data_IF_064868855424
#
_entry.id   IF_064868855424
#
_cell.length_a   1.000
_cell.length_b   1.000
_cell.length_c   1.000
_cell.angle_alpha   90.00
_cell.angle_beta   90.00
_cell.angle_gamma   90.00
#
_symmetry.space_group_name_H-M   'P 1'
#
loop_
_entity.id
_entity.type
_entity.pdbx_description
1 polymer ?
#
# COMPACT_ATOMS: atom_id res chain seq x y z
N UNK A 1 6.51 16.50 -8.70
CA UNK A 1 6.58 14.96 -9.20
C UNK A 1 6.69 14.26 -7.57
N UNK A 2 5.72 12.90 -8.36
CA UNK A 2 5.92 12.38 -6.99
C UNK A 2 6.64 10.48 -7.53
N UNK A 3 6.80 10.20 -6.34
CA UNK A 3 7.44 8.40 -6.37
C UNK A 3 6.29 7.67 -5.88
N UNK A 4 6.05 6.75 -6.45
CA UNK A 4 4.71 5.69 -6.12
C UNK A 4 5.82 4.51 -5.91
N UNK A 5 5.39 3.36 -4.57
CA UNK A 5 5.56 2.51 -3.82
C UNK A 5 4.74 1.45 -3.45
N UNK A 6 4.71 0.33 -3.18
CA UNK A 6 4.31 -0.89 -2.95
C UNK A 6 4.09 -0.89 -1.56
N UNK A 7 2.91 -1.18 -0.83
CA UNK A 7 2.50 -1.46 0.62
C UNK A 7 3.33 -2.83 0.89
N UNK A 8 3.46 -3.23 1.97
CA UNK A 8 4.01 -4.30 2.72
C UNK A 8 2.85 -5.42 3.31
N UNK A 9 3.08 -6.79 3.20
CA UNK A 9 2.18 -7.20 3.83
C UNK A 9 2.38 -7.45 5.51
N UNK A 10 3.28 -7.43 5.59
CA UNK A 10 3.57 -7.41 7.15
C UNK A 10 3.44 -5.79 7.93
N UNK A 11 2.86 -5.44 8.77
CA UNK A 11 2.53 -4.18 9.23
C UNK A 11 2.68 -4.11 10.88
N UNK A 12 2.93 -2.99 11.31
CA UNK A 12 3.17 -2.89 12.68
C UNK A 12 2.39 -1.83 13.33
N UNK A 13 1.97 -1.98 14.62
CA UNK A 13 1.57 -0.93 15.36
C UNK A 13 2.83 0.25 16.05
N UNK A 14 2.74 1.82 15.85
CA UNK A 14 3.49 2.08 16.16
C UNK A 14 3.20 3.49 16.30
N UNK A 15 2.13 3.64 17.93
CA UNK A 15 1.64 4.90 18.14
C UNK A 15 2.55 6.22 19.29
N UNK A 16 3.82 5.65 19.47
CA UNK A 16 4.31 6.22 20.43
C UNK A 16 5.90 6.86 19.79
N UNK A 17 6.19 6.59 18.56
CA UNK A 17 7.37 7.43 17.91
C UNK A 17 7.24 8.88 17.09
N UNK A 18 6.41 8.59 16.24
CA UNK A 18 5.82 9.87 15.92
C UNK A 18 4.54 10.01 15.68
N UNK A 19 4.10 11.46 15.78
CA UNK A 19 2.89 11.83 15.47
C UNK A 19 1.89 11.48 14.25
N UNK A 20 0.88 11.11 13.84
CA UNK A 20 0.34 11.48 12.35
C UNK A 20 0.20 13.08 11.65
N UNK A 21 0.44 12.93 10.95
CA UNK A 21 0.37 14.38 10.14
C UNK A 21 -1.65 14.47 9.27
N UNK A 22 -1.97 13.64 8.85
CA UNK A 22 -3.26 13.45 7.98
C UNK A 22 -3.85 12.22 8.41
N UNK A 23 -4.54 12.26 7.25
CA UNK A 23 -5.57 10.86 7.21
C UNK A 23 -5.58 10.99 5.88
N UNK A 24 -6.12 9.42 5.63
CA UNK A 24 -5.88 8.62 3.80
C UNK A 24 -7.20 9.39 3.44
N UNK A 25 -6.75 9.90 2.46
CA UNK A 25 -7.87 10.77 1.51
C UNK A 25 -9.01 9.89 1.00
N UNK A 26 -9.11 8.71 1.21
CA UNK A 26 -9.92 7.93 0.79
C UNK A 26 -10.97 7.28 1.41
N UNK A 27 -10.87 7.59 2.88
CA UNK A 27 -11.20 6.78 3.97
C UNK A 27 -12.91 6.62 3.69
N UNK A 28 -13.61 6.75 3.21
CA UNK A 28 -14.88 6.64 2.65
C UNK A 28 -15.04 5.47 2.01
N UNK A 29 -14.19 5.02 1.00
CA UNK A 29 -13.86 4.28 0.00
C UNK A 29 -13.15 2.52 0.96
N UNK A 30 -12.03 3.58 2.19
CA UNK A 30 -11.84 2.03 2.56
C UNK A 30 -12.72 2.02 3.91
N UNK A 31 -14.04 2.62 4.54
CA UNK A 31 -15.19 2.19 5.28
C UNK A 31 -15.71 1.25 4.33
N UNK A 32 -16.32 1.44 2.64
CA UNK A 32 -17.12 0.55 2.22
C UNK A 32 -16.26 -0.48 2.34
N UNK A 33 -14.83 -0.26 1.53
CA UNK A 33 -13.81 -2.16 1.82
C UNK A 33 -14.37 -2.75 3.13
N UNK A 34 -13.94 -1.82 3.70
CA UNK A 34 -13.95 -2.40 5.64
C UNK A 34 -15.54 -3.14 6.10
N UNK A 35 -16.82 -2.32 5.17
CA UNK A 35 -18.01 -3.06 5.69
C UNK A 35 -18.07 -3.83 4.63
N UNK A 36 -17.36 -4.04 3.79
CA UNK A 36 -17.75 -5.54 2.84
C UNK A 36 -17.04 -6.40 3.32
N UNK A 37 -15.78 -6.58 3.99
CA UNK A 37 -15.34 -7.54 4.37
C UNK A 37 -16.25 -8.39 5.78
N UNK A 38 -16.58 -7.11 6.29
CA UNK A 38 -16.93 -7.69 7.64
C UNK A 38 -18.65 -8.12 7.60
N UNK A 39 -18.97 -8.22 6.14
CA UNK A 39 -19.65 -9.26 6.21
C UNK A 39 -19.20 -10.42 5.30
N UNK A 40 -18.02 -10.61 5.29
CA UNK A 40 -18.23 -12.22 4.73
C UNK A 40 -17.83 -13.11 5.85
N UNK A 41 -17.83 -14.39 5.56
CA UNK A 41 -17.11 -15.49 6.53
C UNK A 41 -16.07 -16.08 6.59
N UNK A 42 -15.41 -16.47 7.97
CA UNK A 42 -14.05 -16.45 7.84
C UNK A 42 -13.54 -17.09 6.67
N UNK A 43 -14.26 -18.36 6.18
CA UNK A 43 -13.60 -19.04 5.04
C UNK A 43 -13.77 -18.13 3.77
N UNK A 44 -14.46 -17.37 3.31
CA UNK A 44 -14.06 -16.18 2.57
C UNK A 44 -12.85 -15.22 2.50
N UNK A 45 -12.81 -14.89 4.08
CA UNK A 45 -11.71 -14.10 4.25
C UNK A 45 -10.36 -14.76 4.07
N UNK A 46 -10.58 -15.98 4.79
CA UNK A 46 -8.92 -17.15 4.41
C UNK A 46 -8.79 -17.03 2.78
N UNK A 47 -9.78 -17.12 1.94
CA UNK A 47 -9.53 -17.49 0.39
C UNK A 47 -9.07 -15.91 -0.13
N UNK A 48 -9.73 -14.86 0.55
CA UNK A 48 -9.57 -13.49 -0.35
C UNK A 48 -7.89 -13.47 0.21
N UNK A 49 -7.30 -13.28 1.34
CA UNK A 49 -5.98 -12.95 2.08
C UNK A 49 -5.04 -13.93 1.76
N UNK A 50 -5.60 -15.39 1.36
CA UNK A 50 -4.52 -16.40 1.26
C UNK A 50 -3.40 -16.73 2.28
N UNK A 51 -3.72 -16.89 3.18
CA UNK A 51 -3.09 -17.21 4.13
C UNK A 51 -3.96 -17.91 5.69
N UNK A 52 -2.89 -18.58 6.33
CA UNK A 52 -2.75 -19.58 7.42
C UNK A 52 -3.89 -19.66 8.27
N UNK A 53 -4.92 -20.06 9.05
CA UNK A 53 -5.83 -19.79 10.15
C UNK A 53 -5.34 -18.84 11.53
N UNK A 54 -3.95 -18.93 11.70
CA UNK A 54 -3.30 -17.98 12.82
C UNK A 54 -3.53 -16.49 12.14
N UNK A 55 -3.09 -16.16 10.94
CA UNK A 55 -3.29 -15.13 10.46
C UNK A 55 -4.71 -14.60 10.54
N UNK A 56 -5.56 -15.55 9.49
CA UNK A 56 -6.70 -15.31 9.73
C UNK A 56 -7.68 -14.61 10.55
N UNK A 57 -7.48 -15.45 11.45
CA UNK A 57 -8.30 -15.35 12.99
C UNK A 57 -7.46 -13.61 13.52
N UNK A 58 -6.24 -13.02 13.50
CA UNK A 58 -5.56 -12.44 13.96
C UNK A 58 -6.10 -10.75 12.81
N UNK A 59 -6.52 -11.35 11.52
CA UNK A 59 -6.97 -9.87 10.90
C UNK A 59 -8.76 -9.68 10.80
N UNK A 60 -9.23 -10.75 10.95
CA UNK A 60 -10.65 -10.74 11.41
C UNK A 60 -11.05 -10.03 12.54
N UNK A 61 -9.93 -10.64 13.32
CA UNK A 61 -10.24 -9.78 14.52
C UNK A 61 -9.58 -8.06 14.47
N UNK A 62 -8.88 -7.79 13.87
CA UNK A 62 -8.19 -6.61 13.43
C UNK A 62 -9.86 -5.22 12.52
N UNK A 63 -10.36 -6.41 11.84
CA UNK A 63 -11.61 -5.92 11.27
C UNK A 63 -12.69 -5.55 11.78
N UNK A 64 -12.82 -6.56 12.52
CA UNK A 64 -13.85 -6.19 13.71
C UNK A 64 -13.83 -5.18 14.85
N UNK A 65 -12.63 -4.66 15.03
CA UNK A 65 -12.31 -3.56 15.95
C UNK A 65 -11.66 -2.65 15.34
N UNK A 66 -11.11 -2.18 14.12
CA UNK A 66 -11.11 -1.35 13.66
C UNK A 66 -11.19 0.22 13.73
N UNK A 67 -10.82 0.68 14.07
CA UNK A 67 -10.80 2.57 14.15
C UNK A 67 -9.76 3.41 13.98
N UNK A 68 -10.65 3.94 12.96
CA UNK A 68 -9.83 4.82 12.18
C UNK A 68 -9.72 6.64 12.79
N UNK A 69 -9.97 6.46 13.51
CA UNK A 69 -9.34 7.76 15.25
C UNK A 69 -8.84 7.77 16.27
N UNK A 70 -8.30 6.17 16.28
CA UNK A 70 -7.16 5.85 17.36
C UNK A 70 -6.31 4.98 17.02
N UNK A 71 -5.33 4.90 17.84
CA UNK A 71 -4.35 4.14 17.60
C UNK A 71 -3.66 4.07 16.50
N UNK A 72 -3.47 5.54 15.95
CA UNK A 72 -3.39 5.65 14.16
C UNK A 72 -1.32 5.33 14.30
N UNK A 73 -0.90 4.82 13.46
CA UNK A 73 0.40 4.46 12.99
C UNK A 73 0.42 5.54 11.76
N UNK A 74 1.79 6.16 11.91
CA UNK A 74 2.04 6.54 10.27
C UNK A 74 2.26 5.72 9.49
N UNK A 75 2.17 6.13 8.05
CA UNK A 75 1.87 4.66 7.41
C UNK A 75 3.42 4.53 6.78
N UNK A 76 4.51 5.38 6.72
CA UNK A 76 5.69 4.94 6.55
C UNK A 76 6.43 4.10 7.19
N UNK A 77 5.72 4.16 8.84
CA UNK A 77 6.15 3.74 9.71
C UNK A 77 5.54 2.23 10.10
N UNK A 78 4.16 2.29 9.57
CA UNK A 78 3.05 0.76 10.03
C UNK A 78 3.72 -0.13 8.79
N UNK A 79 4.24 -0.14 8.01
CA UNK A 79 4.49 -1.01 6.75
C UNK A 79 6.18 -1.49 7.12
N UNK A 80 6.11 -2.88 7.39
CA UNK A 80 7.52 -3.92 7.46
C UNK A 80 7.70 -4.18 6.41
N UNK A 81 8.89 -3.95 5.71
CA UNK A 81 9.38 -4.73 4.49
C UNK A 81 10.41 -4.01 3.60
N UNK A 82 11.20 -5.18 3.20
CA UNK A 82 12.62 -4.54 2.73
C UNK A 82 12.77 -3.49 2.36
N UNK A 83 12.02 -2.72 1.65
CA UNK A 83 11.35 -1.02 1.06
C UNK A 83 12.15 -0.32 1.98
N UNK A 84 11.11 -0.43 3.36
CA UNK A 84 10.81 0.28 4.31
C UNK A 84 12.42 -0.06 5.42
N UNK A 85 12.39 -0.73 5.64
CA UNK A 85 13.34 -1.22 6.53
C UNK A 85 15.11 -0.26 6.01
N UNK A 86 15.26 -0.36 4.07
CA UNK A 86 16.64 0.07 3.78
C UNK A 86 15.87 1.63 3.92
N UNK A 87 14.62 2.46 3.56
CA UNK A 87 14.35 3.37 3.90
C UNK A 87 14.52 3.90 5.18
N UNK A 88 14.56 2.98 6.30
CA UNK A 88 14.81 3.28 7.31
C UNK A 88 14.14 4.75 8.17
N UNK A 89 12.86 4.69 7.71
CA UNK A 89 12.32 6.07 8.71
C UNK A 89 12.48 6.21 9.99
N UNK A 90 12.77 5.08 11.09
CA UNK A 90 12.85 6.06 12.14
C UNK A 90 14.34 6.49 12.17
N UNK A 91 15.15 6.61 11.32
CA UNK A 91 16.25 7.57 11.93
C UNK A 91 15.89 9.11 10.62
N UNK A 92 14.73 9.50 10.33
CA UNK A 92 14.60 10.22 9.71
C UNK A 92 14.50 12.06 10.44
N UNK A 93 15.72 12.66 10.16
CA UNK A 93 15.23 14.18 10.37
C UNK A 93 14.09 14.65 9.65
N UNK A 94 13.95 16.03 10.57
CA UNK A 94 12.80 17.06 9.79
C UNK A 94 12.61 17.30 8.43
N UNK A 95 13.78 17.73 7.31
CA UNK A 95 13.80 17.48 6.15
C UNK A 95 13.35 16.05 5.47
N UNK A 96 13.58 14.88 5.91
CA UNK A 96 13.55 14.16 5.33
C UNK A 96 12.15 14.06 5.12
N UNK A 97 11.39 13.88 6.34
CA UNK A 97 10.00 13.45 6.09
C UNK A 97 9.22 14.65 5.37
N UNK A 98 9.60 15.90 5.81
CA UNK A 98 9.31 17.08 4.01
C UNK A 98 9.39 16.26 2.91
N UNK A 99 10.03 15.94 2.71
CA UNK A 99 10.50 15.57 1.14
C UNK A 99 9.95 14.44 0.88
N UNK A 100 9.30 13.41 1.71
CA UNK A 100 8.91 12.26 1.68
C UNK A 100 6.96 12.48 1.97
N UNK A 101 7.10 13.06 2.39
CA UNK A 101 5.69 13.83 2.65
C UNK A 101 4.86 14.86 1.48
N UNK A 102 5.78 15.36 0.60
CA UNK A 102 5.43 15.73 -0.41
C UNK A 102 5.56 14.97 -1.54
N UNK A 103 6.61 14.11 -1.75
CA UNK A 103 6.84 13.29 -3.25
C UNK A 103 6.33 12.05 -2.63
N UNK A 104 6.35 11.05 -1.87
CA UNK A 104 6.08 9.67 -1.97
C UNK A 104 4.90 9.70 -1.31
N UNK A 105 4.15 8.42 -2.46
CA UNK A 105 2.84 8.32 -2.41
C UNK A 105 2.82 6.46 -2.20
N UNK A 106 2.48 5.99 -1.51
CA UNK A 106 2.20 4.56 -0.62
C UNK A 106 0.89 3.94 -1.38
N UNK A 107 0.98 3.25 -2.77
CA UNK A 107 -0.20 2.28 -2.97
C UNK A 107 -0.78 1.53 -1.84
N UNK A 108 -1.75 1.44 -1.64
CA UNK A 108 -2.90 0.84 -0.61
C UNK A 108 -4.09 -0.19 -1.35
N UNK A 109 -3.98 -1.46 -1.55
CA UNK A 109 -5.41 -1.72 -1.83
C UNK A 109 -6.50 -1.30 -1.35
N UNK A 110 -6.72 -1.43 0.55
CA UNK A 110 -7.77 -1.05 1.61
C UNK A 110 -7.27 0.58 1.70
N UNK A 111 -6.19 0.87 1.69
CA UNK A 111 -6.77 2.59 1.68
C UNK A 111 -6.64 3.65 0.56
N UNK A 112 -6.38 3.03 -0.87
CA UNK A 112 -5.86 3.44 -2.13
C UNK A 112 -4.60 4.40 -2.09
N UNK A 113 -4.35 5.57 -2.09
CA UNK A 113 -2.92 6.30 -2.20
C UNK A 113 -2.91 6.99 -0.38
N UNK A 114 -1.62 6.51 0.25
CA UNK A 114 -1.23 7.12 1.23
C UNK A 114 -0.22 8.22 0.85
N UNK A 115 -0.20 8.97 2.01
CA UNK A 115 1.03 9.76 2.13
C UNK A 115 1.77 9.34 3.68
N UNK A 116 3.12 9.35 3.41
CA UNK A 116 4.06 8.49 4.82
C UNK A 116 3.46 8.95 6.30
N UNK A 117 2.91 10.30 6.30
CA UNK A 117 2.46 10.89 7.57
C UNK A 117 1.02 10.80 7.54
N UNK A 118 0.56 9.86 6.95
CA UNK A 118 -1.37 9.25 7.04
C UNK A 118 -1.70 8.21 8.31
N UNK A 119 -2.10 8.54 9.05
CA UNK A 119 -2.60 7.64 10.26
C UNK A 119 -3.30 6.33 9.70
N UNK A 120 -2.71 5.47 9.86
CA UNK A 120 -3.43 4.22 9.84
C UNK A 120 -3.41 2.94 10.74
N UNK A 121 -4.39 2.09 10.58
CA UNK A 121 -4.21 1.06 11.41
C UNK A 121 -4.16 -0.79 10.42
N UNK A 122 -3.13 -1.14 11.16
CA UNK A 122 -3.16 -2.61 10.01
C UNK A 122 -4.00 -3.00 9.62
N UNK A 123 -3.82 -3.51 8.28
CA UNK A 123 -4.90 -4.48 7.43
C UNK A 123 -4.36 -5.65 7.18
N UNK A 124 -5.44 -6.21 5.95
CA UNK A 124 -4.78 -7.35 5.30
C UNK A 124 -5.56 -7.13 3.99
N UNK A 125 -5.02 -6.68 2.75
CA UNK A 125 -5.55 -6.66 1.51
C UNK A 125 -4.60 -6.43 0.54
N UNK A 126 -4.76 -7.16 -0.72
CA UNK A 126 -3.78 -7.10 -2.10
C UNK A 126 -4.88 -6.46 -2.52
N UNK A 127 -4.10 -6.16 -3.56
CA UNK A 127 -4.97 -5.04 -4.66
C UNK A 127 -5.16 -6.08 -5.94
N UNK A 128 -5.11 -7.48 -6.45
CA UNK A 128 -5.34 -8.36 -6.77
C UNK A 128 -6.34 -9.70 -5.81
N UNK A 129 -6.43 -9.08 -4.81
CA UNK A 129 -7.26 -9.59 -4.02
C UNK A 129 -8.38 -9.60 -5.06
N UNK A 130 -9.44 -10.87 -5.07
CA UNK A 130 -10.91 -11.32 -5.55
C UNK A 130 -12.28 -10.53 -4.75
N UNK A 131 -12.21 -9.13 -4.42
CA UNK A 131 -12.81 -8.42 -4.14
C UNK A 131 -14.20 -7.61 -5.27
N UNK A 132 -15.31 -7.58 -4.97
CA UNK A 132 -16.26 -7.50 -6.08
C UNK A 132 -16.76 -6.73 -5.05
N UNK A 133 -16.92 -5.04 -5.16
CA UNK A 133 -17.30 -3.74 -3.84
C UNK A 133 -18.59 -3.38 -4.48
N UNK A 134 -19.88 -2.84 -4.12
CA UNK A 134 -20.70 -2.64 -5.19
C UNK A 134 -21.06 -2.80 -6.44
N UNK A 135 -20.69 -2.48 -7.46
CA UNK A 135 -21.01 -2.70 -9.16
C UNK A 135 -19.31 -3.03 -9.35
N UNK A 136 -18.25 -3.08 -8.60
CA UNK A 136 -17.00 -2.81 -9.03
C UNK A 136 -17.07 -4.84 -9.46
N UNK A 137 -16.53 -5.36 -10.14
CA UNK A 137 -15.91 -6.76 -10.43
C UNK A 137 -14.36 -6.87 -9.23
N UNK A 138 -13.76 -6.11 -9.19
CA UNK A 138 -12.43 -6.21 -8.53
C UNK A 138 -11.81 -4.71 -8.22
N UNK A 139 -10.84 -5.13 -7.22
CA UNK A 139 -10.10 -3.67 -6.53
C UNK A 139 -9.55 -2.80 -7.65
N UNK A 140 -9.10 -3.33 -8.79
CA UNK A 140 -9.02 -2.50 -9.96
C UNK A 140 -9.95 -1.67 -10.48
N UNK A 141 -10.92 -1.94 -10.61
CA UNK A 141 -12.26 -1.44 -10.71
C UNK A 141 -12.69 -0.35 -10.11
N UNK A 142 -12.83 -0.87 -8.52
CA UNK A 142 -13.29 -0.23 -7.67
C UNK A 142 -12.65 1.27 -7.24
N UNK A 143 -11.02 1.15 -7.42
CA UNK A 143 -10.24 1.89 -7.10
C UNK A 143 -10.61 2.72 -8.50
N UNK A 144 -10.91 2.72 -9.79
CA UNK A 144 -11.04 3.31 -10.63
C UNK A 144 -9.52 4.10 -11.24
N UNK A 145 -9.41 5.62 -11.73
CA UNK A 145 -8.53 6.31 -11.85
C UNK A 145 -8.41 7.08 -10.56
N UNK A 146 -8.97 7.14 -9.63
CA UNK A 146 -9.08 7.87 -8.14
C UNK A 146 -7.49 7.95 -7.99
N UNK A 147 -6.68 6.66 -7.87
CA UNK A 147 -5.44 6.80 -7.13
C UNK A 147 -4.60 7.42 -8.68
N UNK A 148 -4.70 7.46 -10.15
CA UNK A 148 -4.01 7.97 -11.04
C UNK A 148 -4.04 9.96 -10.15
N UNK A 149 -5.46 10.45 -10.34
CA UNK A 149 -5.71 11.40 -9.73
C UNK A 149 -5.32 11.86 -8.55
N UNK A 150 -4.98 11.66 -7.91
CA UNK A 150 -4.33 11.67 -6.32
C UNK A 150 -2.95 11.86 -6.50
N UNK A 151 -1.84 10.34 -7.37
CA UNK A 151 -0.73 10.63 -7.60
C UNK A 151 -0.21 11.56 -8.67
N UNK A 152 -0.75 11.96 -9.39
CA UNK A 152 -0.36 12.77 -10.52
C UNK A 152 -0.26 14.20 -9.83
N UNK A 153 0.51 15.21 -10.17
CA UNK A 153 0.53 16.89 -10.12
C UNK A 153 1.30 17.55 -11.19
N UNK A 154 1.14 18.57 -10.81
CA UNK A 154 1.58 19.60 -12.15
C UNK A 154 3.00 19.45 -13.17
N UNK A 155 3.86 18.73 -12.09
CA UNK A 155 4.70 18.12 -12.38
C UNK A 155 4.58 17.06 -13.70
N UNK A 156 3.45 16.67 -14.19
CA UNK A 156 3.09 15.40 -14.73
C UNK A 156 4.62 14.30 -14.40
N UNK A 157 5.27 14.18 -13.40
CA UNK A 157 6.74 13.23 -13.28
C UNK A 157 6.26 12.17 -12.70
N UNK A 158 6.30 10.93 -12.18
CA UNK A 158 5.58 9.86 -11.74
C UNK A 158 6.86 8.61 -11.78
N UNK A 159 7.55 8.68 -10.66
CA UNK A 159 8.72 7.48 -10.74
C UNK A 159 7.97 6.68 -9.87
N UNK A 160 8.36 5.18 -10.43
CA UNK A 160 7.78 4.56 -10.17
C UNK A 160 8.82 3.25 -9.41
N UNK A 161 8.70 2.94 -8.33
CA UNK A 161 9.10 1.92 -7.28
C UNK A 161 8.14 0.63 -7.23
N UNK A 162 6.91 0.91 -7.45
CA UNK A 162 6.08 -0.10 -6.69
C UNK A 162 6.00 -1.08 -7.85
N UNK A 163 5.71 -2.34 -7.31
CA UNK A 163 5.68 -4.03 -7.99
C UNK A 163 4.52 -3.47 -8.92
N UNK A 164 4.35 -4.92 -10.12
CA UNK A 164 3.31 -4.33 -11.19
C UNK A 164 1.89 -5.00 -10.74
N UNK A 165 1.89 -5.04 -9.62
CA UNK A 165 0.13 -5.61 -8.89
C UNK A 165 0.22 -4.23 -8.56
N UNK A 166 0.46 -2.92 -8.28
CA UNK A 166 0.10 -1.57 -7.63
C UNK A 166 0.35 -0.50 -8.65
N UNK A 167 1.64 -1.01 -9.54
CA UNK A 167 1.48 -0.08 -10.88
C UNK A 167 0.80 0.25 -11.73
N UNK A 168 -0.23 -1.19 -12.09
CA UNK A 168 -1.21 -1.11 -12.98
C UNK A 168 -2.29 -0.27 -12.51
N UNK A 169 -2.68 -0.08 -11.34
CA UNK A 169 -3.53 1.09 -10.84
C UNK A 169 -3.28 2.66 -11.35
N UNK A 170 -2.28 2.46 -11.43
CA UNK A 170 -1.66 3.95 -12.15
C UNK A 170 -1.46 3.67 -14.00
N UNK A 171 -0.57 3.07 -14.41
CA UNK A 171 -0.31 2.54 -15.69
C UNK A 171 -1.79 2.46 -17.02
N UNK A 172 -2.77 2.41 -16.31
CA UNK A 172 -3.81 2.17 -17.18
C UNK A 172 -4.75 3.46 -17.78
N UNK A 173 -4.20 4.98 -16.81
CA UNK A 173 -4.47 5.98 -16.97
C UNK A 173 -3.76 7.23 -17.35
N UNK A 174 -2.39 6.65 -17.51
CA UNK A 174 -1.33 7.81 -18.05
C UNK A 174 -1.85 8.37 -19.07
N UNK A 175 -1.18 9.28 -19.24
CA UNK A 175 -1.39 10.36 -20.69
C UNK A 175 -0.14 10.60 -21.34
N UNK A 176 -0.27 10.93 -22.86
CA UNK A 176 1.22 11.35 -23.27
C UNK A 176 1.90 12.44 -22.68
N UNK A 177 0.94 13.33 -21.92
CA UNK A 177 1.78 14.12 -21.34
C UNK A 177 2.38 13.87 -19.63
N UNK A 178 2.86 12.74 -19.85
CA UNK A 178 2.90 12.09 -18.33
C UNK A 178 4.19 12.09 -18.47
N UNK A 179 4.79 12.08 -18.27
CA UNK A 179 6.50 11.19 -17.55
C UNK A 179 6.15 10.14 -16.51
N UNK A 180 6.16 8.80 -16.90
CA UNK A 180 6.34 7.63 -16.34
C UNK A 180 7.35 7.04 -16.27
N UNK A 181 8.48 6.88 -14.91
CA UNK A 181 10.02 6.26 -14.70
C UNK A 181 9.41 5.21 -13.99
N UNK A 182 9.89 3.80 -14.80
CA UNK A 182 9.94 3.04 -13.83
C UNK A 182 11.17 2.31 -13.48
N UNK A 183 11.80 2.30 -11.77
CA UNK A 183 13.18 1.68 -11.69
C UNK A 183 12.70 0.45 -11.08
N UNK A 184 14.20 -0.58 -12.12
CA UNK A 184 14.07 -2.04 -11.15
C UNK A 184 15.31 -2.03 -11.12
N UNK A 185 15.57 -2.33 -10.04
CA UNK A 185 16.45 -3.23 -9.79
C UNK A 185 16.67 -4.88 -9.88
N UNK A 186 18.02 -4.86 -10.31
CA UNK A 186 18.94 -6.36 -10.96
C UNK A 186 20.11 -6.61 -9.98
N UNK A 187 19.68 -7.54 -9.87
CA UNK A 187 21.16 -8.72 -9.77
C UNK A 187 21.66 -9.96 -10.30
N UNK A 188 22.89 -9.27 -10.81
CA UNK A 188 23.51 -10.19 -11.84
C UNK A 188 24.30 -11.65 -11.19
N UNK A 189 23.58 -12.44 -11.34
CA UNK A 189 24.26 -14.34 -11.43
C UNK A 189 24.26 -14.56 -12.02
N UNK A 190 25.37 -15.42 -11.83
CA UNK A 190 25.46 -16.46 -13.14
C UNK A 190 25.20 -15.93 -15.10
N UNK A 191 25.42 -14.55 -14.74
CA UNK A 191 25.81 -14.21 -16.40
C UNK A 191 24.07 -13.54 -16.94
N UNK A 192 23.02 -14.07 -15.82
CA UNK A 192 21.71 -13.46 -16.03
C UNK A 192 21.07 -12.52 -15.48
N UNK A 193 20.25 -11.71 -15.94
CA UNK A 193 19.74 -10.72 -14.73
C UNK A 193 18.67 -10.90 -14.13
N UNK A 194 18.89 -10.96 -12.67
CA UNK A 194 17.62 -11.17 -12.25
C UNK A 194 16.70 -10.26 -11.47
N UNK A 195 15.55 -9.95 -11.76
CA UNK A 195 14.89 -9.04 -11.58
C UNK A 195 14.80 -9.01 -9.67
N UNK A 196 15.11 -8.34 -8.88
CA UNK A 196 14.84 -8.49 -8.17
C UNK A 196 14.48 -7.11 -7.24
N UNK A 197 13.04 -7.20 -7.37
CA UNK A 197 11.90 -6.22 -6.59
C UNK A 197 12.18 -6.71 -5.17
N UNK A 198 11.56 -5.40 -5.04
CA UNK A 198 11.62 -5.10 -3.42
C UNK A 198 10.19 -6.05 -3.49
N UNK A 199 9.60 -6.85 -3.82
CA UNK A 199 8.35 -7.22 -3.55
C UNK A 199 8.57 -8.23 -2.60
N UNK A 200 7.04 -8.43 -1.47
CA UNK A 200 7.64 -9.48 -0.44
C UNK A 200 7.62 -10.89 -0.83
N UNK A 201 7.65 -11.56 -2.17
CA UNK A 201 7.42 -12.84 -2.15
C UNK A 201 8.52 -13.72 -2.18
N UNK A 202 9.80 -13.05 -1.96
CA UNK A 202 11.68 -14.03 -1.32
C UNK A 202 11.26 -14.27 0.04
N UNK A 203 10.48 -14.15 0.53
CA UNK A 203 10.65 -14.80 2.01
C UNK A 203 10.58 -16.41 2.40
N UNK A 204 9.58 -16.55 1.14
CA UNK A 204 9.19 -18.16 1.15
C UNK A 204 10.05 -19.01 0.36
N UNK A 205 11.29 -19.43 1.17
CA UNK A 205 12.19 -20.87 1.02
C UNK A 205 12.20 -21.42 2.17
N UNK A 206 11.86 -22.63 2.99
CA UNK A 206 11.93 -23.69 3.91
C UNK A 206 11.15 -23.37 5.05
#
# INVERSE_FOLDING_TARGET
MKIILSPAKKMKVDTDSIDTMSNPVFLEKTEEILGWMQGRTEEELKKLWKCNDKITTENIERIKTMNFQKQLTPAVLAYEGIAYQYMAPAVFEDGHFDYVQEHLRILSAFYGVLKPMDGITPYRLEMQAKAAIGDSTNLYDFWGDNLYWEVIDDSRIIINLASKEYSKCIEKYLTPDDRYITISFCEQSGGCLLYTSPSPRDGATS
#
